data_IF_559702286946
#
_entry.id   IF_559702286946
#
_cell.length_a   1.000
_cell.length_b   1.000
_cell.length_c   1.000
_cell.angle_alpha   90.00
_cell.angle_beta   90.00
_cell.angle_gamma   90.00
#
_symmetry.space_group_name_H-M   'P 1'
#
loop_
_entity.id
_entity.type
_entity.pdbx_description
1 polymer ?
#
# COMPACT_ATOMS: atom_id res chain seq x y z
N UNK A 1 11.64 -17.61 -1.89
CA UNK A 1 12.08 -16.71 -1.69
C UNK A 1 11.19 -15.34 -2.16
N UNK A 2 12.15 -13.86 -2.50
CA UNK A 2 10.92 -13.16 -2.77
C UNK A 2 10.46 -13.34 -4.36
N UNK A 3 10.63 -14.09 -5.30
CA UNK A 3 10.17 -14.48 -6.24
C UNK A 3 8.77 -15.50 -6.09
N UNK A 4 8.78 -15.83 -5.23
CA UNK A 4 7.92 -16.90 -4.81
C UNK A 4 6.29 -16.69 -4.40
N UNK A 5 6.62 -15.19 -3.70
CA UNK A 5 5.55 -14.23 -3.06
C UNK A 5 5.21 -13.46 -4.21
N UNK A 6 5.28 -13.22 -5.78
CA UNK A 6 4.92 -12.29 -7.04
C UNK A 6 3.60 -13.01 -6.78
N UNK A 7 2.78 -11.64 -7.47
CA UNK A 7 1.12 -12.26 -8.16
C UNK A 7 1.23 -11.45 -8.70
N UNK A 8 0.52 -12.03 -9.84
CA UNK A 8 0.18 -12.00 -11.27
C UNK A 8 -1.27 -11.60 -11.27
N UNK A 9 -1.80 -10.26 -11.85
CA UNK A 9 -3.41 -9.76 -12.01
C UNK A 9 -3.43 -9.66 -13.63
N UNK A 10 -4.75 -9.72 -13.78
CA UNK A 10 -5.45 -9.76 -15.49
C UNK A 10 -5.99 -8.74 -15.58
N UNK A 11 -5.77 -7.39 -16.30
CA UNK A 11 -6.80 -6.61 -16.65
C UNK A 11 -8.33 -6.39 -16.11
N UNK A 12 -8.44 -5.93 -15.74
CA UNK A 12 -10.19 -5.43 -15.15
C UNK A 12 -10.45 -6.25 -13.62
N UNK A 13 -8.98 -7.02 -13.20
CA UNK A 13 -9.11 -7.54 -11.51
C UNK A 13 -8.72 -6.33 -10.60
N UNK A 14 -9.19 -6.98 -9.57
CA UNK A 14 -9.04 -5.75 -8.42
C UNK A 14 -7.64 -6.50 -7.53
N UNK A 15 -6.87 -5.81 -7.56
CA UNK A 15 -6.21 -6.42 -6.15
C UNK A 15 -6.62 -6.00 -4.72
N UNK A 16 -6.75 -5.22 -4.53
CA UNK A 16 -7.65 -4.99 -3.24
C UNK A 16 -9.34 -4.12 -3.73
N UNK A 17 -10.73 -4.25 -2.63
CA UNK A 17 -10.99 -3.33 -2.85
C UNK A 17 -11.35 -2.27 -1.95
N UNK A 18 -11.95 -1.28 -1.84
CA UNK A 18 -12.56 -0.16 -1.17
C UNK A 18 -13.33 -0.76 0.00
N UNK A 19 -12.70 -0.47 1.49
CA UNK A 19 -12.99 -0.90 2.30
C UNK A 19 -13.15 -2.38 3.20
N UNK A 20 -12.26 -3.22 2.03
CA UNK A 20 -11.69 -4.43 2.60
C UNK A 20 -10.40 -3.97 3.68
N UNK A 21 -10.63 -5.12 4.90
CA UNK A 21 -9.64 -5.04 5.61
C UNK A 21 -8.17 -5.35 4.68
N UNK A 22 -7.48 -5.13 5.30
CA UNK A 22 -6.06 -4.71 4.58
C UNK A 22 -4.95 -4.76 5.49
N UNK A 23 -4.08 -5.81 5.63
CA UNK A 23 -2.63 -5.89 6.36
C UNK A 23 -1.24 -5.85 5.41
N UNK A 24 -1.76 -5.24 4.07
CA UNK A 24 -0.52 -5.61 3.11
C UNK A 24 -0.01 -4.60 2.43
N UNK A 25 1.12 -4.02 2.26
CA UNK A 25 1.27 -3.21 0.80
C UNK A 25 2.03 -3.86 -0.20
N UNK A 26 1.84 -3.40 -1.40
CA UNK A 26 1.99 -4.05 -2.74
C UNK A 26 3.40 -3.07 -3.29
N UNK A 27 4.30 -3.35 -4.20
CA UNK A 27 5.20 -2.75 -4.48
C UNK A 27 4.66 -3.02 -6.79
N UNK A 28 4.43 -2.17 -7.02
CA UNK A 28 4.16 -3.13 -8.56
C UNK A 28 5.43 -3.33 -9.52
N UNK A 29 5.58 -4.32 -9.76
CA UNK A 29 7.36 -4.54 -10.10
C UNK A 29 6.88 -4.21 -11.89
N UNK A 30 5.49 -4.85 -12.34
CA UNK A 30 5.54 -4.51 -13.75
C UNK A 30 4.12 -4.41 -14.25
N UNK A 31 3.65 -3.39 -15.10
CA UNK A 31 2.51 -3.52 -15.03
C UNK A 31 1.78 -2.06 -15.05
N UNK A 32 0.74 -1.95 -14.96
CA UNK A 32 -0.09 -0.01 -14.47
C UNK A 32 -1.42 -0.55 -13.50
N UNK A 33 -2.21 0.34 -12.66
CA UNK A 33 -3.03 -0.18 -12.38
C UNK A 33 -4.27 1.08 -11.35
N UNK A 34 -5.19 1.05 -11.53
CA UNK A 34 -5.98 2.41 -11.70
C UNK A 34 -6.21 2.11 -9.98
N UNK A 35 -6.41 3.72 -8.98
CA UNK A 35 -6.74 3.82 -7.79
C UNK A 35 -8.31 4.64 -7.77
N UNK A 36 -9.14 3.73 -7.95
CA UNK A 36 -10.60 4.38 -7.25
C UNK A 36 -11.46 4.45 -6.27
N UNK A 37 -12.34 5.25 -5.68
CA UNK A 37 -12.28 5.95 -5.06
C UNK A 37 -14.51 6.35 -4.93
N UNK A 38 -14.30 5.18 -4.40
CA UNK A 38 -16.46 5.01 -4.82
C UNK A 38 -16.53 4.77 -6.19
N UNK A 39 -16.26 3.95 -7.04
CA UNK A 39 -16.15 3.64 -8.08
C UNK A 39 -15.66 4.65 -9.22
N UNK A 40 -14.78 5.73 -8.92
CA UNK A 40 -14.23 6.64 -10.11
C UNK A 40 -13.05 6.38 -9.98
N UNK A 41 -12.32 6.11 -11.31
CA UNK A 41 -10.70 5.95 -10.93
C UNK A 41 -10.19 7.97 -10.63
N UNK A 42 -9.09 8.09 -9.80
CA UNK A 42 -8.63 9.28 -9.36
C UNK A 42 -7.31 9.33 -9.97
N UNK A 43 -6.19 7.97 -9.91
CA UNK A 43 -5.33 7.98 -10.30
C UNK A 43 -4.61 6.94 -11.11
N UNK A 44 -3.25 6.77 -11.14
CA UNK A 44 -2.85 5.62 -11.74
C UNK A 44 -1.39 5.19 -10.88
N UNK A 45 -1.31 4.09 -10.77
CA UNK A 45 0.08 4.01 -10.63
C UNK A 45 0.99 3.12 -11.21
N UNK A 46 2.19 3.64 -11.79
CA UNK A 46 3.34 2.93 -12.45
C UNK A 46 4.46 2.30 -11.91
N UNK A 47 5.17 1.19 -12.36
CA UNK A 47 5.92 0.35 -12.37
C UNK A 47 7.06 0.95 -11.00
N UNK A 48 7.06 0.45 -10.20
CA UNK A 48 8.26 0.37 -9.14
C UNK A 48 7.85 1.88 -7.62
N UNK A 49 6.44 1.38 -8.27
CA UNK A 49 5.63 2.29 -6.96
C UNK A 49 5.21 1.25 -5.96
N UNK A 50 4.61 1.68 -4.92
CA UNK A 50 4.35 1.11 -3.88
C UNK A 50 3.03 1.68 -3.74
N UNK A 51 1.82 1.01 -3.27
CA UNK A 51 0.33 0.97 -3.00
C UNK A 51 -0.36 0.34 -1.66
N UNK A 52 -1.33 0.76 -0.95
CA UNK A 52 -1.70 -0.32 0.00
C UNK A 52 -1.18 -0.22 1.22
N UNK A 53 0.10 1.14 1.42
CA UNK A 53 1.00 0.99 2.56
C UNK A 53 0.26 1.86 3.56
N UNK A 54 -1.06 2.62 3.77
CA UNK A 54 -1.57 2.87 4.61
C UNK A 54 -2.27 1.77 5.87
N UNK A 55 -3.29 0.44 4.72
CA UNK A 55 -3.34 -0.64 6.02
C UNK A 55 -2.22 -1.01 6.55
N UNK A 56 -0.87 -1.02 6.19
CA UNK A 56 -0.03 -1.74 6.39
C UNK A 56 0.48 -0.92 7.94
N UNK A 57 0.82 0.12 7.56
CA UNK A 57 1.14 1.21 8.59
C UNK A 57 -0.20 1.48 9.50
N UNK A 58 -1.17 1.71 9.31
CA UNK A 58 -2.05 2.37 10.04
C UNK A 58 -3.32 1.33 10.42
N UNK A 59 -3.17 -0.23 9.86
CA UNK A 59 -4.27 -0.90 10.43
C UNK A 59 -5.37 -0.55 10.28
N UNK A 60 -5.55 -0.17 9.19
CA UNK A 60 -7.19 0.77 8.48
C UNK A 60 -8.03 0.00 7.39
N UNK A 61 -9.19 -0.09 7.30
CA UNK A 61 -9.08 -0.62 6.04
C UNK A 61 -9.20 -0.09 4.74
N UNK A 62 -9.23 -0.88 3.56
CA UNK A 62 -8.72 -0.21 2.15
C UNK A 62 -9.60 1.13 1.86
N UNK A 63 -8.76 2.60 1.87
CA UNK A 63 -9.16 3.95 1.44
C UNK A 63 -9.54 3.89 0.00
N UNK A 64 -9.35 2.98 -0.57
CA UNK A 64 -9.15 2.60 -2.24
C UNK A 64 -9.68 0.97 -3.11
N UNK A 65 -10.01 1.53 -3.58
CA UNK A 65 -10.00 -0.21 -4.67
C UNK A 65 -9.06 0.49 -5.49
N UNK A 66 -8.17 -0.81 -6.03
CA UNK A 66 -7.02 -1.18 -7.12
C UNK A 66 -7.36 -1.71 -8.35
N UNK A 67 -7.45 -1.35 -8.98
CA UNK A 67 -8.21 -2.00 -10.56
C UNK A 67 -6.62 -2.19 -11.23
N UNK A 68 -6.52 -3.48 -12.10
CA UNK A 68 -5.45 -3.58 -13.14
C UNK A 68 -5.93 -3.02 -14.42
N UNK A 69 -4.96 -2.34 -14.93
CA UNK A 69 -5.09 -1.64 -16.56
C UNK A 69 -4.42 -2.21 -17.09
N UNK A 70 -3.42 -2.98 -17.09
CA UNK A 70 -2.91 -4.31 -17.65
C UNK A 70 -1.91 -5.38 -17.19
N UNK A 71 -1.70 -6.38 -17.91
CA UNK A 71 -1.13 -7.34 -16.93
C UNK A 71 -0.20 -7.15 -16.11
N UNK A 72 -0.27 -7.36 -14.72
CA UNK A 72 0.29 -6.83 -13.81
C UNK A 72 1.17 -7.93 -13.15
N UNK A 73 2.62 -7.00 -12.27
CA UNK A 73 2.54 -8.06 -11.75
C UNK A 73 3.50 -7.53 -10.21
N UNK A 74 2.50 -8.43 -8.89
CA UNK A 74 3.29 -7.27 -7.97
C UNK A 74 3.66 -8.14 -6.81
N UNK A 75 4.30 -7.34 -5.76
CA UNK A 75 4.91 -8.08 -4.55
C UNK A 75 4.57 -7.71 -3.35
N UNK A 76 3.47 -8.72 -3.01
CA UNK A 76 3.00 -8.41 -1.66
C UNK A 76 4.23 -7.97 -0.24
N UNK A 77 3.86 -6.96 0.82
CA UNK A 77 5.11 -6.89 1.80
C UNK A 77 3.73 -6.55 3.25
N UNK A 78 4.14 -7.57 3.96
CA UNK A 78 3.49 -7.65 5.04
C UNK A 78 4.25 -7.10 5.97
N UNK A 79 3.48 -6.78 7.50
CA UNK A 79 4.45 -6.58 8.13
C UNK A 79 5.83 -7.14 8.98
N UNK A 80 5.87 -8.67 8.56
CA UNK A 80 6.77 -9.46 8.59
C UNK A 80 8.47 -9.33 7.83
N UNK A 81 7.78 -9.28 6.47
CA UNK A 81 8.67 -9.03 5.71
C UNK A 81 8.96 -7.54 5.24
N UNK A 82 8.30 -6.78 5.52
CA UNK A 82 9.18 -5.32 5.92
C UNK A 82 10.09 -5.02 7.63
N UNK A 83 9.69 -5.78 8.46
CA UNK A 83 10.52 -5.90 9.40
C UNK A 83 11.46 -6.84 9.08
N UNK A 84 11.91 -7.63 8.61
CA UNK A 84 13.00 -8.55 7.85
C UNK A 84 14.10 -7.85 6.50
N UNK A 85 13.20 -6.93 5.66
CA UNK A 85 13.97 -5.61 5.12
C UNK A 85 14.87 -4.79 5.73
N UNK A 86 13.71 -4.20 6.78
CA UNK A 86 14.58 -3.13 7.51
C UNK A 86 15.68 -3.23 8.75
N UNK A 87 15.83 -4.77 8.94
CA UNK A 87 16.82 -5.36 9.73
C UNK A 87 18.18 -5.93 8.84
N UNK A 88 17.49 -5.76 7.82
CA UNK A 88 18.88 -5.85 6.71
C UNK A 88 19.73 -4.32 6.18
N UNK A 89 19.24 -3.85 6.31
CA UNK A 89 18.35 -1.93 5.91
C UNK A 89 19.94 -1.39 6.80
N UNK A 90 20.46 -0.31 6.30
CA UNK A 90 21.24 0.50 7.16
C UNK A 90 20.68 1.31 8.40
N UNK A 91 21.24 1.78 8.99
CA UNK A 91 20.68 2.22 9.99
C UNK A 91 19.89 3.53 9.92
N UNK A 92 20.29 4.16 9.18
CA UNK A 92 20.07 5.49 8.62
C UNK A 92 18.46 5.43 7.80
N UNK A 93 18.02 4.19 7.06
CA UNK A 93 17.25 3.65 6.13
C UNK A 93 16.23 3.44 6.97
N UNK A 94 16.94 2.69 8.28
CA UNK A 94 15.46 1.85 8.75
C UNK A 94 14.72 3.15 9.98
N UNK A 95 16.01 4.34 10.65
CA UNK A 95 15.18 5.11 11.09
C UNK A 95 14.68 6.48 10.66
N UNK A 96 14.92 6.39 9.10
CA UNK A 96 13.72 7.13 8.21
C UNK A 96 12.78 6.61 8.19
N UNK A 97 12.38 5.30 7.80
CA UNK A 97 11.42 4.42 7.47
C UNK A 97 10.42 4.73 8.86
N UNK A 98 10.63 4.00 10.20
CA UNK A 98 10.42 4.79 11.67
C UNK A 98 9.61 5.76 11.56
N UNK A 99 10.72 6.79 11.32
CA UNK A 99 9.97 8.19 11.47
C UNK A 99 8.65 8.46 10.22
N UNK A 100 9.00 8.53 9.18
CA UNK A 100 8.05 8.63 8.43
C UNK A 100 6.49 7.75 8.33
N UNK A 101 6.21 6.48 9.17
CA UNK A 101 5.67 5.73 10.03
C UNK A 101 5.03 6.40 10.57
N UNK A 102 5.72 6.86 11.86
CA UNK A 102 5.42 7.80 12.81
C UNK A 102 4.33 8.57 12.31
N UNK A 103 4.92 9.56 11.95
CA UNK A 103 4.30 11.06 11.31
C UNK A 103 3.45 10.43 10.63
N UNK A 104 2.93 10.04 9.20
CA UNK A 104 2.03 9.41 8.72
C UNK A 104 0.85 8.94 10.08
N UNK A 105 1.41 8.22 10.85
CA UNK A 105 0.26 7.43 12.23
C UNK A 105 -0.41 8.94 12.55
N UNK A 106 0.60 10.10 12.93
CA UNK A 106 0.05 11.44 13.55
C UNK A 106 -0.89 12.23 12.74
N UNK A 107 -0.44 12.42 11.73
CA UNK A 107 -1.19 12.86 10.44
C UNK A 107 -2.97 12.24 10.46
N UNK A 108 -2.75 11.27 10.58
CA UNK A 108 -4.17 10.04 10.49
C UNK A 108 -5.04 10.52 11.40
N UNK A 109 -4.28 10.76 12.96
CA UNK A 109 -4.92 11.19 13.91
C UNK A 109 -5.46 12.45 14.32
N UNK A 110 -4.68 13.33 13.91
CA UNK A 110 -4.70 14.92 13.16
C UNK A 110 -6.75 15.06 12.53
N UNK A 111 -6.83 14.45 11.39
CA UNK A 111 -7.62 14.17 10.32
C UNK A 111 -8.76 13.86 11.10
N UNK A 112 -9.13 12.45 11.75
CA UNK A 112 -9.55 12.00 12.51
C UNK A 112 -10.50 13.06 13.64
N UNK A 113 -9.62 13.45 14.62
CA UNK A 113 -10.21 14.50 15.70
C UNK A 113 -10.41 15.86 14.79
N UNK A 114 -10.11 16.09 13.43
CA UNK A 114 -11.18 17.33 13.10
C UNK A 114 -12.05 16.58 12.52
N UNK A 115 -12.23 15.36 11.90
CA UNK A 115 -13.66 15.30 11.52
C UNK A 115 -14.33 14.84 12.60
N UNK A 116 -14.13 14.62 13.60
CA UNK A 116 -15.04 14.48 14.97
C UNK A 116 -15.36 15.45 15.29
N UNK A 117 -14.56 16.48 15.43
CA UNK A 117 -15.37 18.25 15.89
C UNK A 117 -16.42 18.29 15.16
N UNK A 118 -17.12 18.50 14.40
CA UNK A 118 -18.03 18.57 13.86
C UNK A 118 -19.28 18.11 14.64
#
# INVERSE_FOLDING_TARGET
MANELKQKFLPDEYIFRQGEKGDKAYLLLDGRVAIEVNDKKISEISEMEIFGEMSLILKKPRSASIRVLKPSVVLPIDQTILNELLEKSPPVIKSIVKQLSYRLAQCDKEIQVLKNKK
#
